data_IF_395816757709
#
_entry.id   IF_395816757709
#
_cell.length_a   1.000
_cell.length_b   1.000
_cell.length_c   1.000
_cell.angle_alpha   90.00
_cell.angle_beta   90.00
_cell.angle_gamma   90.00
#
_symmetry.space_group_name_H-M   'P 1'
#
loop_
_entity.id
_entity.type
_entity.pdbx_description
1 polymer ?
#
# COMPACT_ATOMS: atom_id res chain seq x y z
N UNK A 1 19.89 10.81 44.42
CA UNK A 1 18.81 9.72 44.05
C UNK A 1 19.72 10.24 42.58
N UNK A 2 20.22 9.24 42.48
CA UNK A 2 20.35 9.28 40.63
C UNK A 2 19.87 8.10 40.08
N UNK A 3 19.23 8.24 38.95
CA UNK A 3 18.21 7.49 38.36
C UNK A 3 19.60 6.81 37.43
N UNK A 4 19.56 5.81 37.91
CA UNK A 4 20.93 4.76 37.03
C UNK A 4 20.14 3.96 35.69
N UNK A 5 20.46 4.98 34.57
CA UNK A 5 20.21 4.25 33.70
C UNK A 5 21.01 3.24 32.71
N UNK A 6 20.53 1.63 32.75
CA UNK A 6 21.72 1.16 32.22
C UNK A 6 21.79 0.92 31.11
N UNK A 7 22.86 1.68 30.78
CA UNK A 7 23.87 1.57 29.25
C UNK A 7 24.07 0.67 28.58
N UNK A 8 22.89 -0.02 27.76
CA UNK A 8 22.73 -1.08 26.80
C UNK A 8 23.40 -1.24 25.65
N UNK A 9 24.89 -1.37 25.21
CA UNK A 9 25.35 -0.89 24.33
C UNK A 9 25.01 -2.19 23.46
N UNK A 10 24.00 -2.47 22.26
CA UNK A 10 24.18 -3.45 21.60
C UNK A 10 25.03 -3.16 20.16
N UNK A 11 25.86 -3.90 19.99
CA UNK A 11 26.13 -3.87 19.02
C UNK A 11 25.86 -4.79 18.03
N UNK A 12 24.97 -4.04 16.63
CA UNK A 12 24.35 -4.73 15.93
C UNK A 12 24.80 -5.42 14.95
N UNK A 13 25.23 -6.99 15.21
CA UNK A 13 25.25 -7.65 13.44
C UNK A 13 23.78 -8.42 14.19
N UNK A 14 23.06 -8.69 13.25
CA UNK A 14 21.82 -9.46 12.97
C UNK A 14 21.34 -9.95 14.04
N UNK A 15 20.62 -8.71 15.09
CA UNK A 15 19.57 -8.56 15.91
C UNK A 15 18.49 -8.49 15.09
N UNK A 16 17.38 -9.54 15.24
CA UNK A 16 15.62 -9.20 14.70
C UNK A 16 15.12 -7.91 15.65
N UNK A 17 14.08 -7.18 14.88
CA UNK A 17 13.08 -6.47 15.81
C UNK A 17 12.27 -7.37 16.58
N UNK A 18 11.92 -6.35 17.72
CA UNK A 18 10.62 -7.94 18.38
C UNK A 18 10.86 -7.90 19.69
N UNK A 19 10.13 -8.25 20.61
CA UNK A 19 10.54 -8.22 22.02
C UNK A 19 11.75 -9.52 22.24
N UNK A 20 12.68 -8.66 22.86
CA UNK A 20 13.39 -10.24 23.53
C UNK A 20 13.49 -10.52 25.10
N UNK A 21 13.34 -11.80 25.32
CA UNK A 21 12.68 -11.86 27.11
C UNK A 21 14.74 -12.40 27.42
N UNK A 22 14.82 -11.86 28.22
CA UNK A 22 16.43 -11.93 29.03
C UNK A 22 15.69 -12.65 30.09
N UNK A 23 15.99 -14.10 30.28
CA UNK A 23 15.53 -14.93 31.64
C UNK A 23 17.11 -15.13 32.52
N UNK A 24 16.98 -14.62 33.76
CA UNK A 24 17.66 -14.83 34.91
C UNK A 24 17.71 -16.13 35.74
N UNK A 25 17.77 -17.21 35.58
CA UNK A 25 17.72 -18.26 36.41
C UNK A 25 18.77 -18.58 37.18
N UNK A 26 18.94 -19.88 38.05
CA UNK A 26 19.83 -20.26 39.02
C UNK A 26 20.57 -19.49 39.90
N UNK A 27 20.24 -18.36 40.56
CA UNK A 27 20.59 -16.79 41.17
C UNK A 27 21.17 -18.04 42.79
N UNK A 28 22.78 -17.55 42.57
CA UNK A 28 23.00 -18.27 43.84
C UNK A 28 23.54 -17.21 45.02
N UNK A 29 23.85 -17.11 45.99
CA UNK A 29 24.71 -16.07 46.69
C UNK A 29 25.52 -16.62 47.96
N UNK A 30 26.75 -16.66 47.88
CA UNK A 30 28.04 -17.08 48.70
C UNK A 30 28.07 -16.22 50.04
N UNK A 31 28.30 -17.40 50.74
CA UNK A 31 28.81 -16.19 52.30
C UNK A 31 29.84 -15.27 51.95
N UNK A 32 30.44 -15.39 51.02
CA UNK A 32 31.16 -14.00 50.80
C UNK A 32 30.41 -12.55 49.82
N UNK A 33 29.44 -12.70 49.32
CA UNK A 33 28.49 -11.46 48.89
C UNK A 33 28.84 -12.26 47.35
N UNK A 34 29.34 -13.05 47.12
CA UNK A 34 29.71 -13.49 45.61
C UNK A 34 28.69 -14.08 45.17
N UNK A 35 27.51 -12.98 44.10
CA UNK A 35 26.34 -13.35 43.41
C UNK A 35 26.63 -13.81 42.10
N UNK A 36 25.78 -15.14 42.09
CA UNK A 36 26.02 -15.58 40.14
C UNK A 36 25.03 -15.98 39.61
N UNK A 37 24.77 -16.20 38.42
CA UNK A 37 23.31 -16.67 38.33
C UNK A 37 23.77 -16.99 36.65
N UNK A 38 22.37 -17.82 36.18
CA UNK A 38 22.51 -18.16 34.82
C UNK A 38 21.92 -17.24 33.79
N UNK A 39 22.33 -16.89 32.93
CA UNK A 39 21.46 -15.50 32.19
C UNK A 39 21.34 -16.13 30.59
N UNK A 40 20.27 -16.23 30.09
CA UNK A 40 19.55 -16.75 28.75
C UNK A 40 19.02 -15.51 28.11
N UNK A 41 18.85 -15.71 27.04
CA UNK A 41 18.40 -14.22 25.98
C UNK A 41 17.64 -15.42 24.75
N UNK A 42 16.48 -14.87 24.72
CA UNK A 42 15.30 -15.73 23.68
C UNK A 42 15.08 -14.21 22.58
N UNK A 43 15.51 -15.11 21.61
CA UNK A 43 14.81 -13.92 20.40
C UNK A 43 13.15 -13.27 20.03
N UNK A 44 12.80 -12.79 19.78
CA UNK A 44 11.22 -12.25 19.14
C UNK A 44 10.37 -13.73 18.69
N UNK A 45 11.02 -14.49 18.43
CA UNK A 45 10.28 -16.25 17.73
C UNK A 45 10.78 -17.24 19.06
N UNK A 46 11.18 -16.50 20.04
CA UNK A 46 11.26 -18.02 21.30
C UNK A 46 12.41 -18.80 20.85
N UNK A 47 13.41 -18.39 20.39
CA UNK A 47 14.84 -19.40 20.03
C UNK A 47 15.93 -18.44 21.07
N UNK A 48 16.75 -19.37 21.70
CA UNK A 48 17.78 -18.95 22.55
C UNK A 48 19.10 -18.63 21.65
N UNK A 49 19.25 -17.33 21.98
CA UNK A 49 20.42 -16.93 21.42
C UNK A 49 21.63 -17.14 21.82
N UNK A 50 21.68 -17.64 23.30
CA UNK A 50 22.73 -18.18 24.36
C UNK A 50 22.50 -17.82 25.33
N UNK A 51 23.41 -18.84 25.99
CA UNK A 51 23.28 -18.81 27.69
C UNK A 51 24.69 -19.21 28.17
N UNK A 52 24.81 -17.73 29.35
CA UNK A 52 26.27 -17.89 30.06
C UNK A 52 25.79 -17.92 31.67
N UNK A 53 26.62 -18.85 32.16
CA UNK A 53 26.61 -18.56 34.00
C UNK A 53 27.69 -17.22 34.01
N UNK A 54 27.25 -16.56 35.01
CA UNK A 54 27.94 -14.99 34.99
C UNK A 54 27.95 -14.75 37.01
N UNK A 55 28.80 -13.82 37.41
CA UNK A 55 28.60 -13.83 38.30
C UNK A 55 28.27 -12.12 37.88
N UNK A 56 27.25 -11.96 38.84
CA UNK A 56 26.63 -10.53 39.27
C UNK A 56 26.59 -9.70 40.73
N UNK A 57 25.57 -8.48 40.38
CA UNK A 57 25.88 -7.97 41.49
C UNK A 57 26.89 -6.70 41.25
N UNK A 58 26.58 -5.50 42.10
CA UNK A 58 27.17 -4.29 41.69
C UNK A 58 28.67 -4.38 41.60
N UNK A 59 29.26 -5.22 42.69
CA UNK A 59 31.12 -5.54 43.27
C UNK A 59 31.65 -6.64 42.08
N UNK A 60 30.57 -7.36 41.32
CA UNK A 60 31.36 -8.85 40.94
C UNK A 60 30.72 -8.80 39.73
N UNK A 61 30.16 -8.02 39.08
CA UNK A 61 29.34 -8.01 37.63
C UNK A 61 30.19 -7.56 36.57
N UNK A 62 30.03 -7.44 35.34
CA UNK A 62 31.15 -7.47 34.33
C UNK A 62 30.30 -7.24 33.08
N UNK A 63 31.09 -6.44 31.48
CA UNK A 63 29.91 -6.41 30.60
C UNK A 63 30.81 -7.79 30.12
N UNK A 64 29.65 -8.72 29.90
CA UNK A 64 29.19 -9.92 29.36
C UNK A 64 28.83 -9.99 27.77
N UNK A 65 29.43 -10.36 27.04
CA UNK A 65 28.71 -11.36 25.70
C UNK A 65 27.96 -12.63 25.69
N UNK A 66 26.66 -12.33 25.71
CA UNK A 66 26.14 -13.52 25.34
C UNK A 66 26.04 -14.09 24.02
N UNK A 67 25.89 -15.49 22.86
CA UNK A 67 25.94 -15.58 21.74
C UNK A 67 26.77 -15.73 20.65
N UNK A 68 27.33 -16.44 20.07
CA UNK A 68 27.74 -17.49 19.31
C UNK A 68 29.13 -16.18 17.96
N UNK A 69 30.48 -16.09 18.42
CA UNK A 69 30.75 -15.53 17.79
C UNK A 69 30.67 -15.26 15.95
N UNK A 70 29.86 -16.38 15.29
CA UNK A 70 29.85 -15.88 13.89
C UNK A 70 27.75 -15.68 13.85
N UNK A 71 27.32 -15.27 14.75
CA UNK A 71 25.39 -15.18 14.88
C UNK A 71 25.57 -13.77 16.11
N UNK A 72 24.13 -13.99 16.59
CA UNK A 72 23.71 -12.88 17.13
C UNK A 72 24.46 -12.80 18.46
N UNK A 73 25.02 -11.67 18.44
CA UNK A 73 25.45 -11.42 19.89
C UNK A 73 24.80 -10.25 20.93
N UNK A 74 24.72 -10.34 22.13
CA UNK A 74 24.03 -9.21 23.31
C UNK A 74 25.03 -9.27 24.28
N UNK A 75 25.30 -7.94 24.49
CA UNK A 75 26.17 -7.54 25.71
C UNK A 75 25.44 -6.97 26.49
N UNK A 76 25.70 -7.41 27.76
CA UNK A 76 24.67 -7.28 29.10
C UNK A 76 25.83 -6.98 29.93
N UNK A 77 25.28 -6.13 30.98
CA UNK A 77 26.09 -5.61 31.90
C UNK A 77 25.83 -6.20 32.94
N UNK A 78 26.26 -7.63 33.60
CA UNK A 78 25.93 -8.11 35.12
C UNK A 78 25.62 -7.52 36.12
N UNK A 79 26.51 -6.16 36.29
CA UNK A 79 26.50 -5.92 37.43
C UNK A 79 24.75 -5.23 37.91
N UNK A 80 24.11 -4.87 37.08
CA UNK A 80 22.43 -4.42 37.43
C UNK A 80 21.72 -5.58 37.77
N UNK A 81 22.28 -7.21 37.62
CA UNK A 81 21.14 -8.09 38.04
C UNK A 81 21.33 -8.22 39.31
N UNK A 82 20.13 -8.48 40.01
CA UNK A 82 20.45 -8.68 41.66
C UNK A 82 19.24 -9.70 42.22
N UNK A 83 18.23 -10.09 41.09
CA UNK A 83 17.26 -11.22 41.44
C UNK A 83 17.35 -12.15 40.07
N UNK A 84 16.65 -13.09 40.40
CA UNK A 84 16.14 -14.07 39.20
C UNK A 84 14.73 -13.45 39.03
N UNK A 85 14.37 -13.34 37.28
CA UNK A 85 13.33 -13.21 36.56
C UNK A 85 13.59 -13.04 35.34
N UNK A 86 12.26 -12.90 34.77
CA UNK A 86 12.70 -12.36 33.07
C UNK A 86 12.33 -10.94 32.86
N UNK A 87 13.13 -10.11 31.98
CA UNK A 87 13.27 -8.87 31.53
C UNK A 87 12.74 -9.02 30.26
N UNK A 88 11.92 -8.13 29.75
CA UNK A 88 11.61 -8.11 28.16
C UNK A 88 12.12 -6.66 28.08
N UNK A 89 12.74 -6.80 26.78
CA UNK A 89 13.70 -5.40 25.58
C UNK A 89 12.84 -5.51 24.44
N UNK A 90 12.08 -4.45 24.35
CA UNK A 90 11.88 -4.15 22.89
C UNK A 90 13.21 -4.20 22.34
N UNK A 91 12.80 -3.92 21.28
CA UNK A 91 14.15 -3.60 19.86
C UNK A 91 12.66 -3.10 18.83
N UNK A 92 12.41 -1.69 19.03
CA UNK A 92 11.90 -1.54 17.64
C UNK A 92 12.98 0.31 16.69
N UNK A 93 12.69 -0.18 15.41
CA UNK A 93 12.87 0.34 14.47
C UNK A 93 11.74 1.84 14.35
N UNK A 94 12.32 2.72 14.26
CA UNK A 94 11.21 3.81 14.05
C UNK A 94 12.12 4.47 12.50
N UNK A 95 11.03 4.56 11.73
CA UNK A 95 11.51 5.47 10.51
C UNK A 95 10.49 6.14 9.70
N UNK A 96 11.05 7.58 9.86
CA UNK A 96 10.78 8.79 9.10
C UNK A 96 10.72 8.77 7.70
N UNK A 97 9.62 8.54 6.80
CA UNK A 97 9.82 8.62 5.37
C UNK A 97 9.32 9.52 5.06
N UNK A 98 10.12 9.96 4.44
CA UNK A 98 9.80 11.34 3.37
C UNK A 98 9.73 11.16 2.34
N UNK A 99 8.41 11.28 1.59
CA UNK A 99 8.53 11.45 0.31
C UNK A 99 8.67 12.46 -0.34
N UNK A 100 9.40 13.01 -1.62
CA UNK A 100 9.33 14.37 -2.40
C UNK A 100 9.10 14.39 -3.60
N UNK A 101 8.33 15.56 -4.05
CA UNK A 101 8.00 15.47 -5.30
C UNK A 101 9.47 16.31 -6.13
N UNK A 102 9.72 15.63 -7.14
CA UNK A 102 10.83 16.34 -7.92
C UNK A 102 10.18 17.02 -8.75
N UNK A 103 10.48 18.25 -8.91
CA UNK A 103 9.85 19.53 -9.61
C UNK A 103 10.29 19.29 -11.21
N UNK A 104 10.22 20.47 -12.37
CA UNK A 104 10.42 20.39 -13.57
C UNK A 104 11.61 21.44 -13.45
N UNK A 105 12.43 21.16 -12.27
CA UNK A 105 13.77 22.19 -12.29
C UNK A 105 14.71 21.26 -11.59
N UNK A 106 13.97 19.65 -11.50
CA UNK A 106 14.92 19.08 -10.33
C UNK A 106 15.44 19.29 -8.90
N UNK A 107 14.42 20.30 -8.48
CA UNK A 107 14.34 19.93 -7.14
C UNK A 107 13.49 19.81 -6.56
N UNK A 108 13.90 19.23 -5.47
CA UNK A 108 12.71 17.64 -4.23
C UNK A 108 12.49 18.74 -3.35
N UNK A 109 10.59 18.96 -3.50
CA UNK A 109 9.65 19.47 -2.45
C UNK A 109 9.34 18.56 -1.50
N UNK A 110 9.32 18.62 -0.57
CA UNK A 110 9.17 17.49 0.80
C UNK A 110 7.61 17.47 0.90
N UNK A 111 6.85 16.14 0.12
CA UNK A 111 5.86 15.57 1.01
C UNK A 111 5.85 15.45 2.25
N UNK A 112 5.28 16.50 3.17
CA UNK A 112 5.32 15.75 4.62
C UNK A 112 4.45 15.00 4.91
N UNK A 113 4.18 13.77 5.45
CA UNK A 113 3.42 13.05 6.08
C UNK A 113 3.15 13.29 7.78
N UNK A 114 2.65 13.77 8.47
CA UNK A 114 2.21 14.20 9.74
C UNK A 114 2.51 12.75 10.65
N UNK A 115 2.72 11.81 10.24
CA UNK A 115 2.43 10.42 11.09
C UNK A 115 3.59 9.98 11.17
N UNK A 116 4.28 9.95 12.49
CA UNK A 116 5.28 8.78 12.94
C UNK A 116 5.16 7.56 13.07
N UNK A 117 5.51 6.68 11.67
CA UNK A 117 5.11 5.15 11.69
C UNK A 117 5.92 4.40 12.75
N UNK A 118 5.43 3.54 13.13
CA UNK A 118 6.17 2.05 14.41
C UNK A 118 5.34 0.97 13.62
N UNK A 119 6.52 -0.23 13.41
CA UNK A 119 6.56 -1.45 13.18
C UNK A 119 6.41 -2.03 14.16
N UNK A 120 5.35 -3.41 14.07
CA UNK A 120 5.59 -4.52 14.97
C UNK A 120 5.58 -5.70 13.86
N UNK A 121 6.19 -6.19 14.89
CA UNK A 121 6.56 -7.63 13.08
C UNK A 121 7.23 -7.33 12.11
N UNK A 122 7.73 -6.39 11.46
CA UNK A 122 8.30 -6.38 10.41
C UNK A 122 8.03 -5.96 9.22
N UNK A 123 6.32 -5.51 9.49
CA UNK A 123 5.51 -5.50 7.86
C UNK A 123 4.46 -4.18 8.45
N UNK A 124 4.59 -3.00 7.64
CA UNK A 124 4.48 -1.75 7.76
C UNK A 124 2.98 -2.22 6.71
N UNK A 125 1.44 -1.54 7.04
CA UNK A 125 0.58 -1.39 6.45
C UNK A 125 0.01 0.36 6.15
N UNK A 126 -0.18 1.03 5.39
CA UNK A 126 -0.63 2.53 5.82
C UNK A 126 -1.57 2.86 4.31
N UNK A 127 -2.88 3.08 4.34
CA UNK A 127 -3.08 3.71 2.83
C UNK A 127 -2.72 2.77 1.79
N UNK A 128 -2.72 1.38 2.29
CA UNK A 128 -2.78 0.41 1.12
C UNK A 128 -1.26 0.05 0.72
N UNK A 129 -0.54 0.68 0.76
CA UNK A 129 0.98 0.37 0.42
C UNK A 129 1.28 -0.54 1.81
N UNK A 130 1.66 -1.68 1.73
CA UNK A 130 2.42 -2.83 2.40
C UNK A 130 3.92 -2.89 2.19
N UNK A 131 4.39 -2.08 3.07
CA UNK A 131 6.12 -2.47 3.11
C UNK A 131 6.47 -3.71 4.33
N UNK A 132 7.29 -4.58 3.69
CA UNK A 132 7.75 -5.82 4.36
C UNK A 132 9.18 -5.65 4.40
N UNK A 133 9.71 -5.55 5.54
CA UNK A 133 11.35 -5.73 6.15
C UNK A 133 11.42 -7.15 5.91
N UNK A 134 12.72 -7.46 5.33
CA UNK A 134 13.19 -8.45 4.89
C UNK A 134 14.32 -8.57 6.41
N UNK A 135 13.92 -9.53 6.76
CA UNK A 135 13.90 -10.28 8.04
C UNK A 135 15.20 -9.97 8.68
N UNK A 136 16.33 -9.26 8.23
CA UNK A 136 17.98 -9.50 8.23
C UNK A 136 18.25 -8.07 8.00
N UNK A 137 18.56 -7.20 9.46
CA UNK A 137 19.28 -5.79 8.98
C UNK A 137 20.76 -6.62 8.82
N UNK A 138 20.93 -6.91 7.70
CA UNK A 138 22.18 -7.14 6.95
C UNK A 138 23.07 -6.22 6.40
N UNK A 139 24.34 -5.67 6.49
CA UNK A 139 24.63 -4.33 5.84
C UNK A 139 25.01 -4.76 4.95
N UNK A 140 24.29 -3.71 4.34
CA UNK A 140 24.10 -3.46 2.84
C UNK A 140 22.53 -3.15 2.33
N UNK A 141 22.45 -2.61 1.22
CA UNK A 141 20.86 -2.17 0.77
C UNK A 141 20.39 -3.14 0.90
N UNK A 142 19.09 -2.60 1.71
CA UNK A 142 17.78 -3.49 1.88
C UNK A 142 16.68 -3.00 1.01
N UNK A 143 16.77 -4.15 0.19
CA UNK A 143 15.52 -3.92 -0.70
C UNK A 143 14.13 -4.08 -0.19
N UNK A 144 13.43 -2.86 -0.49
CA UNK A 144 11.75 -3.07 0.24
C UNK A 144 10.92 -3.07 -0.85
N UNK A 145 10.05 -4.37 -0.66
CA UNK A 145 9.02 -4.67 -1.78
C UNK A 145 8.18 -3.69 -1.22
N UNK A 146 8.06 -2.51 -2.02
CA UNK A 146 6.24 -2.09 -1.74
C UNK A 146 5.36 -2.17 -2.91
N UNK A 147 4.39 -2.89 -1.92
CA UNK A 147 3.22 -3.79 -2.62
C UNK A 147 2.05 -2.95 -2.31
N UNK A 148 1.34 -2.46 -3.74
CA UNK A 148 0.27 -1.20 -3.67
C UNK A 148 -1.40 -2.10 -3.59
N UNK A 149 -1.93 -2.69 -2.59
CA UNK A 149 -3.09 -3.15 -2.41
C UNK A 149 -4.48 -2.59 -2.45
N UNK A 150 -4.11 -1.34 -3.53
CA UNK A 150 -5.22 -0.67 -3.60
C UNK A 150 -5.67 -1.21 -4.69
N UNK A 151 -7.45 -1.53 -4.50
CA UNK A 151 -7.68 -1.75 -6.50
C UNK A 151 -8.09 -0.88 -7.03
N UNK A 152 -7.56 -1.35 -8.60
CA UNK A 152 -7.83 -0.32 -9.05
C UNK A 152 -8.93 -0.29 -10.05
N UNK A 153 -9.58 0.58 -10.29
CA UNK A 153 -10.37 0.79 -11.57
C UNK A 153 -10.32 1.24 -12.43
N UNK A 154 -10.60 0.87 -13.55
CA UNK A 154 -10.76 2.18 -15.06
C UNK A 154 -11.92 2.48 -15.17
N UNK A 155 -12.14 3.84 -15.15
CA UNK A 155 -13.34 4.39 -15.30
C UNK A 155 -13.42 5.44 -16.38
N UNK A 156 -12.78 5.55 -17.32
CA UNK A 156 -12.78 6.16 -18.40
C UNK A 156 -12.59 5.59 -19.86
N UNK A 157 -12.80 5.53 -20.83
CA UNK A 157 -12.48 5.39 -22.08
C UNK A 157 -10.71 5.66 -22.63
N UNK A 158 -10.15 6.01 -21.78
CA UNK A 158 -8.63 6.40 -22.67
C UNK A 158 -7.74 6.01 -21.37
N UNK A 159 -6.34 5.52 -21.79
CA UNK A 159 -5.64 4.92 -20.98
C UNK A 159 -5.00 5.78 -19.49
N UNK A 160 -4.45 5.30 -18.57
CA UNK A 160 -4.91 5.71 -17.68
C UNK A 160 -5.74 6.82 -16.94
N UNK A 161 -6.83 6.49 -17.17
CA UNK A 161 -8.18 6.91 -16.72
C UNK A 161 -8.58 5.69 -15.24
N UNK A 162 -7.46 5.95 -14.10
CA UNK A 162 -7.69 4.74 -13.37
C UNK A 162 -8.46 5.37 -11.96
N UNK A 163 -9.16 4.94 -11.18
CA UNK A 163 -9.23 5.32 -10.01
C UNK A 163 -8.62 4.30 -8.72
N UNK A 164 -7.83 4.33 -8.14
CA UNK A 164 -7.39 3.52 -7.36
C UNK A 164 -7.96 3.83 -5.84
N UNK A 165 -8.71 2.86 -5.02
CA UNK A 165 -9.51 2.77 -4.15
C UNK A 165 -8.57 1.72 -3.15
N UNK A 166 -7.68 2.20 -1.88
CA UNK A 166 -7.39 1.12 -0.97
C UNK A 166 -8.40 1.54 0.31
N UNK A 167 -8.50 0.68 0.67
CA UNK A 167 -9.63 0.13 2.02
C UNK A 167 -8.44 -0.81 3.05
N UNK A 168 -8.09 0.05 3.95
CA UNK A 168 -7.05 -0.40 4.80
C UNK A 168 -7.80 -2.02 5.83
N UNK A 169 -7.14 -2.40 6.30
CA UNK A 169 -7.57 -3.21 6.99
C UNK A 169 -8.04 -3.47 8.17
N UNK A 170 -9.46 -3.50 8.30
CA UNK A 170 -10.06 -2.89 10.06
C UNK A 170 -10.81 -4.18 10.61
N UNK A 171 -10.09 -5.18 10.63
CA UNK A 171 -9.87 -6.08 11.45
C UNK A 171 -9.92 -5.31 13.52
N UNK A 172 -10.76 -6.34 14.54
CA UNK A 172 -10.35 -5.73 15.58
C UNK A 172 -8.98 -5.48 16.21
N UNK A 173 -8.22 -6.73 15.72
CA UNK A 173 -6.50 -6.59 16.30
C UNK A 173 -5.59 -5.19 15.57
N UNK A 174 -6.03 -5.04 14.76
CA UNK A 174 -5.64 -3.68 13.32
C UNK A 174 -6.30 -2.61 14.41
N UNK A 175 -7.35 -2.66 14.24
CA UNK A 175 -8.33 -1.65 15.24
C UNK A 175 -7.25 -1.56 16.97
N UNK A 176 -6.95 -2.63 17.03
CA UNK A 176 -6.72 -2.10 18.49
C UNK A 176 -7.63 -2.44 19.95
N UNK A 177 -8.49 -2.70 19.56
CA UNK A 177 -9.81 -3.43 20.01
C UNK A 177 -9.83 -4.84 20.05
N UNK A 178 -8.97 -5.44 20.24
CA UNK A 178 -9.16 -6.89 20.64
C UNK A 178 -9.08 -7.19 21.76
N UNK A 179 -8.54 -6.32 23.16
CA UNK A 179 -8.52 -6.47 24.50
C UNK A 179 -9.02 -5.25 25.25
N UNK A 180 -10.24 -5.38 25.33
CA UNK A 180 -11.12 -4.03 25.94
C UNK A 180 -11.10 -4.60 26.95
N UNK A 181 -10.86 -3.91 28.03
CA UNK A 181 -10.95 -4.39 29.54
C UNK A 181 -11.89 -3.13 30.35
N UNK A 182 -13.13 -3.65 31.10
CA UNK A 182 -13.90 -2.25 31.65
C UNK A 182 -14.02 -2.71 32.93
N UNK A 183 -13.16 -3.08 33.63
CA UNK A 183 -13.28 -3.55 35.15
C UNK A 183 -12.80 -2.51 36.26
N UNK A 184 -12.04 -2.02 35.80
CA UNK A 184 -11.42 -0.54 36.58
C UNK A 184 -12.19 0.52 35.88
N UNK A 185 -11.87 2.09 36.31
CA UNK A 185 -12.30 3.35 35.88
C UNK A 185 -11.38 3.37 34.90
N UNK A 186 -10.16 2.90 35.24
CA UNK A 186 -8.96 3.33 34.49
C UNK A 186 -8.95 2.91 33.18
N UNK A 187 -9.23 1.18 32.75
CA UNK A 187 -9.09 0.50 31.97
C UNK A 187 -10.69 1.33 31.14
N UNK A 188 -11.99 1.43 31.74
CA UNK A 188 -12.77 1.91 31.02
C UNK A 188 -12.46 3.07 30.28
N UNK A 189 -12.35 4.16 31.03
CA UNK A 189 -11.64 5.54 30.38
C UNK A 189 -10.61 4.97 29.09
N UNK A 190 -9.48 4.30 29.11
CA UNK A 190 -8.81 3.83 27.76
C UNK A 190 -9.72 3.13 27.06
N UNK A 191 -10.60 2.13 27.40
CA UNK A 191 -11.51 1.53 26.61
C UNK A 191 -12.23 2.62 25.33
N UNK A 192 -13.07 3.39 26.01
CA UNK A 192 -13.66 4.78 25.40
C UNK A 192 -12.40 5.34 24.55
N UNK A 193 -11.12 5.95 24.80
CA UNK A 193 -10.26 6.22 24.11
C UNK A 193 -10.17 5.34 22.67
N UNK A 194 -10.04 4.29 22.99
CA UNK A 194 -9.40 2.87 22.04
C UNK A 194 -10.58 3.19 20.78
N UNK A 195 -11.83 2.86 21.49
CA UNK A 195 -12.86 3.14 20.61
C UNK A 195 -13.27 4.09 19.47
N UNK A 196 -13.08 5.27 20.23
CA UNK A 196 -13.49 6.32 19.63
C UNK A 196 -12.30 6.51 18.77
N UNK A 197 -11.15 6.50 18.72
CA UNK A 197 -9.81 5.93 17.55
C UNK A 197 -10.59 5.15 16.72
N UNK A 198 -11.00 3.80 17.23
CA UNK A 198 -11.78 2.85 15.80
C UNK A 198 -12.50 3.35 15.19
N UNK A 199 -13.94 4.26 15.64
CA UNK A 199 -14.65 4.75 14.88
C UNK A 199 -14.25 5.57 14.27
N UNK A 200 -13.22 6.46 14.63
CA UNK A 200 -12.57 7.55 13.59
C UNK A 200 -12.31 7.17 12.38
N UNK A 201 -11.29 6.06 12.66
CA UNK A 201 -10.80 5.36 11.62
C UNK A 201 -12.25 4.58 10.69
N UNK A 202 -12.97 3.89 11.14
CA UNK A 202 -13.73 3.51 10.27
C UNK A 202 -14.67 4.75 9.24
N UNK A 203 -14.91 5.78 10.23
CA UNK A 203 -15.66 6.98 9.68
C UNK A 203 -15.13 7.62 8.24
N UNK A 204 -13.48 7.72 8.40
CA UNK A 204 -12.81 8.25 7.43
C UNK A 204 -12.54 7.07 6.57
N UNK A 205 -12.68 5.93 6.33
CA UNK A 205 -12.64 5.37 5.45
C UNK A 205 -14.07 5.32 4.76
N UNK A 206 -14.76 5.39 5.40
CA UNK A 206 -16.39 5.30 4.61
C UNK A 206 -16.30 6.37 4.13
N UNK A 207 -15.94 7.73 4.74
CA UNK A 207 -16.06 9.08 4.01
C UNK A 207 -15.31 9.06 2.56
N UNK A 208 -13.47 8.40 2.80
CA UNK A 208 -13.06 8.36 1.14
C UNK A 208 -13.47 7.20 0.33
N UNK A 209 -14.47 6.09 0.84
CA UNK A 209 -15.35 5.84 0.27
C UNK A 209 -16.57 5.99 -0.64
N UNK A 210 -17.14 6.66 0.22
CA UNK A 210 -18.32 7.40 -0.35
C UNK A 210 -18.15 8.79 -1.28
N UNK A 211 -16.62 9.89 -1.28
CA UNK A 211 -16.33 10.68 -2.08
C UNK A 211 -15.55 9.85 -3.30
N UNK A 212 -15.40 8.50 -3.24
CA UNK A 212 -15.04 7.75 -4.35
C UNK A 212 -16.14 7.40 -5.48
N UNK A 213 -16.94 6.89 -4.40
CA UNK A 213 -18.82 6.46 -4.94
C UNK A 213 -19.31 7.97 -5.95
N UNK A 214 -19.01 9.32 -5.29
CA UNK A 214 -19.10 10.31 -6.28
C UNK A 214 -18.79 10.63 -7.01
N UNK A 215 -16.91 10.41 -6.65
CA UNK A 215 -16.46 10.36 -8.55
C UNK A 215 -16.84 9.23 -9.62
N UNK A 216 -17.09 8.10 -8.79
CA UNK A 216 -17.61 7.18 -9.92
C UNK A 216 -19.20 7.60 -10.83
N UNK A 217 -19.88 8.20 -9.61
CA UNK A 217 -21.48 8.59 -10.39
C UNK A 217 -21.02 9.56 -11.44
N UNK A 218 -20.39 10.56 -10.97
CA UNK A 218 -20.57 12.22 -12.27
C UNK A 218 -18.99 11.33 -13.34
N UNK A 219 -18.81 10.34 -13.00
CA UNK A 219 -17.96 9.91 -14.63
C UNK A 219 -18.51 9.01 -15.45
N UNK A 220 -19.40 8.24 -14.82
CA UNK A 220 -20.35 7.85 -14.94
C UNK A 220 -21.58 8.55 -16.29
N UNK A 221 -21.95 9.58 -15.23
CA UNK A 221 -22.73 10.86 -16.11
C UNK A 221 -22.25 11.31 -17.13
N UNK A 222 -20.57 11.70 -17.31
CA UNK A 222 -20.20 12.37 -17.85
C UNK A 222 -19.88 11.58 -19.45
N UNK A 223 -19.50 10.08 -18.95
CA UNK A 223 -19.93 9.09 -20.01
C UNK A 223 -20.84 8.91 -20.41
N UNK A 224 -21.87 8.73 -20.28
CA UNK A 224 -23.62 8.59 -20.51
C UNK A 224 -23.61 9.92 -21.74
N UNK A 225 -23.04 11.30 -21.48
CA UNK A 225 -23.26 12.26 -22.35
C UNK A 225 -22.54 12.48 -23.19
N UNK A 226 -21.06 11.81 -22.84
CA UNK A 226 -20.09 11.95 -24.02
C UNK A 226 -20.59 10.82 -24.64
N UNK A 227 -21.27 9.72 -24.77
CA UNK A 227 -21.63 8.41 -25.29
C UNK A 227 -22.56 8.96 -25.96
N UNK A 228 -23.60 9.83 -25.81
CA UNK A 228 -24.69 10.16 -26.38
C UNK A 228 -24.43 10.94 -27.49
N UNK A 229 -23.64 12.09 -27.03
CA UNK A 229 -22.64 12.96 -28.19
C UNK A 229 -22.50 12.40 -29.32
N UNK A 230 -21.16 11.45 -28.73
CA UNK A 230 -20.71 10.15 -29.97
C UNK A 230 -21.32 9.92 -30.92
N UNK A 231 -22.71 8.79 -30.43
CA UNK A 231 -23.69 8.34 -31.50
C UNK A 231 -24.75 9.53 -32.07
N UNK A 232 -25.19 10.32 -31.81
CA UNK A 232 -25.31 11.49 -32.27
C UNK A 232 -24.36 12.21 -33.43
N UNK A 233 -23.11 12.11 -33.06
CA UNK A 233 -22.32 12.45 -34.31
C UNK A 233 -21.93 11.40 -35.38
N UNK A 234 -21.68 9.70 -34.90
CA UNK A 234 -21.95 8.99 -35.70
C UNK A 234 -23.10 9.11 -36.48
N UNK A 235 -24.22 8.90 -36.07
CA UNK A 235 -25.18 9.37 -36.99
C UNK A 235 -25.52 10.17 -37.77
N UNK A 236 -24.96 11.12 -37.54
CA UNK A 236 -25.04 12.80 -38.32
C UNK A 236 -23.71 12.23 -39.93
N UNK A 237 -22.61 11.65 -39.25
CA UNK A 237 -21.80 11.24 -40.35
C UNK A 237 -22.25 10.27 -41.28
N UNK A 238 -23.24 9.34 -40.64
CA UNK A 238 -23.27 8.25 -41.22
C UNK A 238 -24.81 8.45 -41.86
N UNK A 239 -25.63 9.31 -41.62
CA UNK A 239 -26.76 9.88 -42.46
C UNK A 239 -26.17 10.53 -43.59
N UNK A 240 -25.12 11.56 -43.59
CA UNK A 240 -24.56 12.53 -44.36
C UNK A 240 -23.80 11.83 -45.53
N UNK A 241 -23.25 10.28 -45.12
CA UNK A 241 -22.71 9.57 -45.91
C UNK A 241 -23.87 8.98 -46.69
N UNK A 242 -24.60 8.21 -46.31
CA UNK A 242 -25.80 7.56 -46.73
C UNK A 242 -26.54 8.73 -47.71
N UNK A 243 -26.51 9.94 -47.71
CA UNK A 243 -27.67 10.98 -48.18
C UNK A 243 -26.60 10.91 -49.35
N UNK A 244 -25.47 11.20 -49.30
CA UNK A 244 -24.05 11.71 -50.39
C UNK A 244 -24.25 10.24 -51.60
N UNK A 245 -24.65 9.26 -50.94
CA UNK A 245 -24.45 7.58 -51.84
C UNK A 245 -25.94 7.37 -52.22
N UNK A 246 -27.00 7.90 -51.79
CA UNK A 246 -28.32 8.10 -52.67
C UNK A 246 -28.48 8.88 -53.58
N UNK A 247 -27.93 10.11 -53.66
CA UNK A 247 -27.71 11.53 -54.99
C UNK A 247 -27.17 10.60 -55.96
N UNK A 248 -25.92 9.93 -55.59
CA UNK A 248 -25.03 9.48 -56.73
C UNK A 248 -26.16 8.48 -57.16
N UNK A 249 -26.13 7.25 -56.39
CA UNK A 249 -26.94 5.74 -56.53
C UNK A 249 -28.26 6.99 -57.73
N UNK A 250 -29.06 7.63 -57.30
CA UNK A 250 -29.90 8.49 -57.92
C UNK A 250 -29.49 8.98 -59.28
N UNK A 251 -28.42 9.84 -58.95
CA UNK A 251 -28.14 10.40 -60.50
C UNK A 251 -27.48 9.33 -61.74
N UNK A 252 -27.00 7.83 -60.97
CA UNK A 252 -27.02 6.89 -61.62
C UNK A 252 -28.05 6.38 -62.77
N UNK A 253 -28.57 6.66 -61.68
CA UNK A 253 -30.17 5.52 -61.95
C UNK A 253 -30.83 6.61 -62.95
N UNK A 254 -30.52 7.82 -63.10
CA UNK A 254 -31.18 9.15 -64.56
C UNK A 254 -30.18 9.07 -65.05
N UNK A 255 -28.73 8.89 -65.70
CA UNK A 255 -28.39 8.51 -66.76
C UNK A 255 -28.24 7.43 -67.23
N UNK A 256 -28.69 6.28 -66.16
CA UNK A 256 -28.89 5.17 -66.95
C UNK A 256 -30.52 4.95 -67.98
N UNK A 257 -31.05 5.55 -67.52
CA UNK A 257 -32.76 5.58 -67.94
C UNK A 257 -32.70 6.60 -69.15
N UNK A 258 -31.80 8.03 -69.15
CA UNK A 258 -31.72 8.96 -70.23
C UNK A 258 -30.72 8.00 -71.06
N UNK A 259 -29.97 7.60 -70.61
CA UNK A 259 -28.86 7.10 -71.64
C UNK A 259 -29.65 5.78 -72.75
N UNK A 260 -30.72 4.95 -71.76
CA UNK A 260 -31.32 4.08 -72.29
C UNK A 260 -32.46 5.16 -73.31
N UNK A 261 -33.18 6.28 -72.77
CA UNK A 261 -34.10 6.84 -73.39
C UNK A 261 -33.06 7.49 -75.03
N UNK A 262 -32.12 7.79 -74.57
CA UNK A 262 -31.23 8.68 -75.62
C UNK A 262 -30.88 7.08 -77.13
N UNK A 263 -30.26 6.44 -76.43
CA UNK A 263 -30.49 5.13 -77.04
C UNK A 263 -31.70 4.98 -78.13
N UNK A 264 -33.00 4.68 -77.70
CA UNK A 264 -34.48 4.68 -77.93
C UNK A 264 -34.53 5.54 -78.88
N UNK A 265 -34.08 7.13 -79.08
CA UNK A 265 -34.51 8.46 -79.59
C UNK A 265 -33.10 8.27 -80.79
N UNK A 266 -31.84 7.73 -80.25
CA UNK A 266 -31.13 7.55 -81.89
C UNK A 266 -30.86 6.76 -82.49
N UNK A 267 -31.61 5.44 -82.17
CA UNK A 267 -32.90 4.45 -82.61
C UNK A 267 -33.34 5.11 -83.86
N UNK A 268 -34.65 5.65 -83.52
CA UNK A 268 -35.38 6.03 -84.36
C UNK A 268 -35.49 6.60 -85.00
N UNK A 269 -34.07 7.83 -85.10
CA UNK A 269 -33.79 9.28 -85.49
C UNK A 269 -33.32 8.81 -87.29
N UNK A 270 -32.13 7.90 -87.12
CA UNK A 270 -32.27 6.72 -88.70
C UNK A 270 -33.49 5.87 -89.25
N UNK A 271 -34.27 6.11 -88.63
CA UNK A 271 -35.62 5.82 -89.58
C UNK A 271 -36.51 6.22 -90.16
N UNK A 272 -36.32 7.73 -89.53
CA UNK A 272 -37.74 8.88 -89.87
C UNK A 272 -36.73 9.65 -91.12
N UNK A 273 -35.10 9.12 -90.91
CA UNK A 273 -34.51 10.21 -92.26
C UNK A 273 -34.79 8.80 -93.14
N UNK A 274 -34.47 7.44 -93.22
CA UNK A 274 -34.87 6.23 -94.38
C UNK A 274 -35.78 6.67 -95.24
N UNK A 275 -37.38 6.90 -94.02
CA UNK A 275 -38.43 7.38 -95.08
C UNK A 275 -38.99 8.23 -95.95
N UNK A 276 -37.70 9.65 -95.36
CA UNK A 276 -37.34 10.69 -96.11
C UNK A 276 -36.51 10.22 -97.36
N UNK A 277 -35.58 9.15 -97.60
CA UNK A 277 -34.57 9.01 -98.66
C UNK A 277 -35.22 7.46 -99.96
N UNK A 278 -36.34 7.08 -99.45
CA UNK A 278 -37.32 6.80 -99.75
C UNK A 278 -38.71 7.03 -100.49
N UNK A 279 -38.60 8.43 -100.67
CA UNK A 279 -39.53 8.78 -101.35
C UNK A 279 -38.88 10.14 -102.19
#
# INVERSE_FOLDING_TARGET
MANGASNFNIKTSDLGLGEFAIVVSDYQKDSNQVESATIEIFDPNGFSIGKLAAQIGENHGSLQTIGTDSGKRVQINTKLITQAGTAKVQIEGKMKVAVSKVNDDNTATAITFSKELTTRNGKMAHGGLEMVFGANAKEGTSNFDLTNKALSFQIGANTNQNVNIDVPELSTVKLGIDEINVLSHKEANDAIFKLEQAINQISATRSKLGATQNRLEHTISNLLTTNENLTASESRIRDADMASEMTEFTKNNILNQSAQAMLAQANQLPQGILQLLQR
#
